data_IF_197167241139
#
_entry.id   IF_197167241139
#
_cell.length_a   1.000
_cell.length_b   1.000
_cell.length_c   1.000
_cell.angle_alpha   90.00
_cell.angle_beta   90.00
_cell.angle_gamma   90.00
#
_symmetry.space_group_name_H-M   'P 1'
#
loop_
_entity.id
_entity.type
_entity.pdbx_description
1 polymer ?
#
# COMPACT_ATOMS: atom_id res chain seq x y z
N UNK A 1 -28.79 27.13 2.02
CA UNK A 1 -27.25 27.09 1.64
C UNK A 1 -26.18 28.20 1.61
N UNK A 2 -25.27 28.98 2.50
CA UNK A 2 -24.96 29.96 2.20
C UNK A 2 -23.44 30.16 1.42
N UNK A 3 -22.90 28.67 0.94
CA UNK A 3 -22.06 28.97 -0.14
C UNK A 3 -22.37 28.72 -1.53
N UNK A 4 -21.13 29.42 -2.37
CA UNK A 4 -21.15 28.88 -3.62
C UNK A 4 -19.05 28.43 -3.33
N UNK A 5 -19.58 27.68 -4.88
CA UNK A 5 -18.05 27.06 -5.09
C UNK A 5 -16.91 28.18 -5.52
N UNK A 6 -15.88 28.19 -4.98
CA UNK A 6 -14.72 28.94 -5.18
C UNK A 6 -14.24 28.82 -6.70
N UNK A 7 -13.70 29.87 -7.25
CA UNK A 7 -13.13 29.81 -8.58
C UNK A 7 -11.93 29.11 -8.28
N UNK A 8 -11.38 28.36 -10.09
CA UNK A 8 -10.63 27.97 -9.82
C UNK A 8 -9.19 29.35 -10.00
N UNK A 9 -9.57 30.07 -10.52
CA UNK A 9 -8.32 31.02 -10.82
C UNK A 9 -8.20 32.07 -9.89
N UNK A 10 -6.86 31.78 -9.33
CA UNK A 10 -6.37 32.45 -8.26
C UNK A 10 -6.31 34.00 -8.26
N UNK A 11 -6.75 34.93 -7.79
CA UNK A 11 -6.84 36.42 -7.87
C UNK A 11 -6.25 37.11 -6.23
N UNK A 12 -5.27 37.71 -6.20
CA UNK A 12 -5.32 38.73 -5.06
C UNK A 12 -5.75 39.08 -4.62
N UNK A 13 -6.01 39.33 -3.12
CA UNK A 13 -7.30 39.99 -2.45
C UNK A 13 -6.57 40.14 -0.84
N UNK A 14 -7.03 41.82 -0.19
CA UNK A 14 -6.78 41.68 0.23
C UNK A 14 -7.81 41.77 1.46
N UNK A 15 -6.98 41.34 2.71
CA UNK A 15 -7.49 40.61 3.80
C UNK A 15 -6.92 40.53 5.10
N UNK A 16 -8.11 40.78 6.20
CA UNK A 16 -7.54 40.85 7.52
C UNK A 16 -5.96 41.16 7.62
N UNK A 17 -5.52 42.54 7.10
CA UNK A 17 -4.51 43.56 6.77
C UNK A 17 -3.51 42.94 6.12
N UNK A 18 -3.53 41.79 5.64
CA UNK A 18 -2.82 41.18 4.52
C UNK A 18 -3.25 41.89 3.27
N UNK A 19 -1.94 42.27 2.26
CA UNK A 19 -2.26 42.37 1.29
C UNK A 19 -1.61 41.81 0.00
N UNK A 20 -2.72 41.54 -1.38
CA UNK A 20 -2.12 40.54 -2.19
C UNK A 20 -2.46 39.16 -1.75
N UNK A 21 -3.43 39.28 -1.25
CA UNK A 21 -3.20 37.51 -0.60
C UNK A 21 -3.66 36.25 -1.86
N UNK A 22 -3.55 35.62 -1.90
CA UNK A 22 -3.63 34.42 -2.99
C UNK A 22 -5.41 33.71 -2.79
N UNK A 23 -5.98 34.33 -3.55
CA UNK A 23 -7.52 33.74 -3.47
C UNK A 23 -8.02 32.67 -4.10
N UNK A 24 -8.50 31.66 -4.15
CA UNK A 24 -8.96 30.49 -5.38
C UNK A 24 -8.64 29.05 -4.45
N UNK A 25 -9.21 28.44 -5.49
CA UNK A 25 -8.96 26.55 -5.15
C UNK A 25 -7.85 25.90 -5.21
N UNK A 26 -7.34 26.51 -7.10
CA UNK A 26 -6.30 25.92 -7.24
C UNK A 26 -4.93 26.55 -6.71
N UNK A 27 -4.64 25.77 -5.43
CA UNK A 27 -3.56 26.14 -4.85
C UNK A 27 -2.94 25.27 -4.24
N UNK A 28 -1.25 25.18 -4.36
CA UNK A 28 -0.23 24.37 -3.35
C UNK A 28 0.55 25.39 -2.35
N UNK A 29 0.86 24.46 -1.66
CA UNK A 29 1.63 24.83 -0.40
C UNK A 29 3.17 23.73 -0.83
N UNK A 30 3.82 24.33 -0.97
CA UNK A 30 5.31 23.43 -1.08
C UNK A 30 6.47 23.95 -0.30
N UNK A 31 7.06 23.38 0.39
CA UNK A 31 8.41 23.44 1.32
C UNK A 31 9.38 23.53 0.05
N UNK A 32 10.05 24.30 0.30
CA UNK A 32 11.67 24.62 -0.16
C UNK A 32 12.64 23.37 0.58
N UNK A 33 12.75 23.68 1.31
CA UNK A 33 13.85 22.36 2.03
C UNK A 33 13.47 20.88 1.96
N UNK A 34 12.50 20.80 1.83
CA UNK A 34 11.61 19.34 1.10
C UNK A 34 10.73 19.22 -0.30
N UNK A 35 10.88 19.59 -1.29
CA UNK A 35 10.24 19.66 -2.50
C UNK A 35 8.71 18.51 -2.54
N UNK A 36 9.10 17.14 -1.77
CA UNK A 36 8.17 16.07 -1.90
C UNK A 36 7.05 16.46 -0.74
N UNK A 37 7.31 17.51 0.32
CA UNK A 37 6.12 17.95 1.12
C UNK A 37 5.15 19.18 -0.17
N UNK A 38 3.95 18.65 -0.47
CA UNK A 38 3.41 19.71 -1.14
C UNK A 38 2.22 19.48 -0.32
N UNK A 39 1.36 20.43 0.12
CA UNK A 39 0.21 20.53 0.50
C UNK A 39 -1.10 21.23 -0.26
N UNK A 40 -2.24 20.56 -0.32
CA UNK A 40 -3.25 21.31 -0.59
C UNK A 40 -4.55 21.27 0.29
N UNK A 41 -5.35 21.57 0.33
CA UNK A 41 -6.72 21.75 0.59
C UNK A 41 -7.95 21.48 0.71
N UNK A 42 -8.35 20.86 1.01
CA UNK A 42 -10.26 20.40 0.48
C UNK A 42 -10.77 21.11 1.48
N UNK A 43 -12.48 20.84 1.41
CA UNK A 43 -13.47 21.42 2.65
C UNK A 43 -14.53 20.24 2.78
N UNK A 44 -14.20 20.09 4.05
CA UNK A 44 -15.54 19.20 4.22
C UNK A 44 -15.97 17.68 3.10
N UNK A 45 -17.83 18.46 2.69
CA UNK A 45 -17.90 17.48 1.68
C UNK A 45 -17.73 17.27 0.30
N UNK A 46 -16.87 18.11 0.05
CA UNK A 46 -15.68 18.25 -0.96
C UNK A 46 -15.12 16.43 -1.30
N UNK A 47 -14.63 15.94 -0.02
CA UNK A 47 -14.94 14.56 -0.21
C UNK A 47 -15.37 12.98 -0.93
N UNK A 48 -17.01 13.94 -0.43
CA UNK A 48 -17.97 13.42 -0.59
C UNK A 48 -18.63 12.98 -2.05
N UNK A 49 -17.80 14.00 -2.74
CA UNK A 49 -18.62 13.90 -4.40
C UNK A 49 -17.86 12.90 -4.98
N UNK A 50 -18.47 12.88 -6.04
CA UNK A 50 -18.06 12.08 -7.34
C UNK A 50 -16.77 12.23 -7.86
N UNK A 51 -16.33 13.54 -8.17
CA UNK A 51 -14.83 14.16 -8.06
C UNK A 51 -14.23 15.07 -7.14
N UNK A 52 -13.77 14.67 -6.09
CA UNK A 52 -13.04 15.29 -4.77
C UNK A 52 -12.09 16.10 -5.38
N UNK A 53 -11.71 17.58 -5.34
CA UNK A 53 -11.15 18.53 -5.42
C UNK A 53 -9.50 18.11 -5.16
N UNK A 54 -9.35 16.67 -4.36
CA UNK A 54 -7.64 16.09 -3.88
C UNK A 54 -7.88 15.72 -5.16
N UNK A 55 -8.77 14.99 -6.50
CA UNK A 55 -7.80 14.46 -7.07
C UNK A 55 -7.26 15.66 -7.94
N UNK A 56 -7.65 16.65 -8.29
CA UNK A 56 -7.20 17.80 -9.11
C UNK A 56 -5.68 18.27 -8.68
N UNK A 57 -5.73 18.19 -7.16
CA UNK A 57 -4.78 18.72 -6.31
C UNK A 57 -3.31 17.70 -6.30
N UNK A 58 -3.97 16.65 -6.22
CA UNK A 58 -2.89 15.44 -6.53
C UNK A 58 -1.57 15.06 -7.35
N UNK A 59 -2.77 15.38 -8.74
CA UNK A 59 -2.71 15.63 -10.74
C UNK A 59 -1.42 16.68 -10.64
N UNK A 60 -1.84 17.91 -9.44
CA UNK A 60 -0.88 18.78 -9.67
C UNK A 60 0.07 18.96 -8.62
N UNK A 61 0.59 17.86 -8.19
CA UNK A 61 1.36 17.31 -7.58
C UNK A 61 1.43 17.25 -5.81
N UNK A 62 0.36 17.88 -5.09
CA UNK A 62 0.41 17.55 -3.88
C UNK A 62 0.18 16.21 -3.08
N UNK A 63 1.28 16.15 -1.99
CA UNK A 63 1.50 14.73 -1.50
C UNK A 63 0.63 14.77 -0.53
N UNK A 64 0.21 15.93 0.00
CA UNK A 64 -0.42 15.73 1.68
C UNK A 64 -2.04 16.52 1.31
N UNK A 65 -2.69 15.98 1.39
CA UNK A 65 -4.33 16.52 1.13
C UNK A 65 -4.47 17.17 2.81
N UNK A 66 -5.51 18.16 3.13
CA UNK A 66 -5.74 18.57 3.93
C UNK A 66 -7.57 18.20 3.98
N UNK A 67 -8.33 18.08 4.73
CA UNK A 67 -9.83 18.09 4.87
C UNK A 67 -10.40 19.42 6.28
N UNK A 68 -10.26 19.82 5.57
CA UNK A 68 -11.27 20.85 7.27
C UNK A 68 -12.69 20.90 7.27
N UNK A 69 -13.02 19.74 8.07
CA UNK A 69 -14.32 19.12 8.17
C UNK A 69 -15.48 19.29 9.50
N UNK A 70 -17.05 20.18 8.98
CA UNK A 70 -17.82 20.28 10.15
C UNK A 70 -19.38 19.12 9.83
N UNK A 71 -18.28 18.21 9.62
CA UNK A 71 -19.17 16.95 9.30
C UNK A 71 -20.04 16.47 10.86
N UNK A 72 -21.31 16.18 10.55
CA UNK A 72 -22.01 16.00 11.49
C UNK A 72 -21.89 14.26 12.15
N UNK A 73 -22.19 14.09 13.28
CA UNK A 73 -22.21 12.85 13.67
C UNK A 73 -23.33 12.29 13.37
N UNK A 74 -23.53 10.96 12.54
CA UNK A 74 -24.72 10.20 12.35
C UNK A 74 -24.22 8.72 12.49
N UNK A 75 -25.15 7.90 12.48
CA UNK A 75 -24.94 6.17 13.31
C UNK A 75 -24.27 5.47 11.55
N UNK A 76 -23.24 4.40 11.81
CA UNK A 76 -22.80 4.27 11.08
C UNK A 76 -21.69 4.58 10.06
N UNK A 77 -21.82 6.66 10.24
CA UNK A 77 -21.17 7.40 10.04
C UNK A 77 -19.47 6.97 9.76
N UNK A 78 -19.16 6.71 10.65
CA UNK A 78 -17.77 6.80 10.69
C UNK A 78 -17.05 5.69 10.52
N UNK A 79 -17.73 4.64 10.04
CA UNK A 79 -17.18 3.69 9.61
C UNK A 79 -17.17 4.08 8.02
N UNK A 80 -18.40 4.86 7.49
CA UNK A 80 -18.31 5.77 6.12
C UNK A 80 -17.07 6.28 5.98
N UNK A 81 -16.76 7.11 6.84
CA UNK A 81 -15.52 8.71 6.82
C UNK A 81 -14.76 7.94 6.86
N UNK A 82 -13.65 6.42 7.62
CA UNK A 82 -12.70 5.84 7.49
C UNK A 82 -12.48 5.34 6.13
N UNK A 83 -13.85 4.36 5.47
CA UNK A 83 -13.68 4.04 4.18
C UNK A 83 -13.01 5.16 3.24
N UNK A 84 -14.03 6.15 2.95
CA UNK A 84 -13.51 7.31 2.05
C UNK A 84 -12.15 7.89 2.32
N UNK A 85 -11.69 8.46 3.38
CA UNK A 85 -10.19 9.00 3.87
C UNK A 85 -9.23 7.67 3.66
N UNK A 86 -9.48 6.92 3.89
CA UNK A 86 -8.52 5.79 3.23
C UNK A 86 -8.77 5.45 1.78
N UNK A 87 -10.03 5.12 1.33
CA UNK A 87 -9.85 4.92 0.00
C UNK A 87 -9.52 5.85 -0.45
N UNK A 88 -9.67 7.24 -0.41
CA UNK A 88 -9.03 8.31 -1.21
C UNK A 88 -7.25 8.35 -1.21
N UNK A 89 -7.20 8.63 0.33
CA UNK A 89 -5.25 8.29 0.57
C UNK A 89 -4.50 7.24 -0.29
N UNK A 90 -5.74 6.22 -0.49
CA UNK A 90 -4.53 5.17 -1.74
C UNK A 90 -5.16 5.59 -3.16
N UNK A 91 -5.66 6.03 -3.30
CA UNK A 91 -6.20 6.08 -4.64
C UNK A 91 -5.11 7.44 -4.78
N UNK A 92 -4.92 8.29 -3.89
CA UNK A 92 -3.84 9.28 -4.80
C UNK A 92 -2.38 9.20 -4.41
N UNK A 93 -2.21 7.68 -3.73
CA UNK A 93 -0.95 8.15 -3.21
C UNK A 93 -0.52 9.00 -1.97
N UNK A 94 -1.16 9.38 -1.67
CA UNK A 94 -1.04 10.53 -0.38
C UNK A 94 -1.04 10.24 0.79
N UNK A 95 -0.56 11.25 1.74
CA UNK A 95 -0.97 11.70 2.99
C UNK A 95 -2.25 12.68 2.85
N UNK A 96 -3.32 12.11 3.91
CA UNK A 96 -4.85 12.65 3.69
C UNK A 96 -4.76 13.03 5.50
N UNK A 97 -5.07 14.22 5.73
CA UNK A 97 -5.50 14.63 6.78
C UNK A 97 -6.66 15.12 7.14
N UNK A 98 -7.71 14.65 7.61
CA UNK A 98 -8.63 14.85 7.86
C UNK A 98 -9.08 14.97 9.29
N UNK A 99 -9.49 16.91 9.45
CA UNK A 99 -9.89 17.34 10.53
C UNK A 99 -11.19 17.94 11.24
N UNK A 100 -11.77 17.29 12.36
CA UNK A 100 -13.40 17.61 12.13
C UNK A 100 -13.96 18.00 13.30
N UNK A 101 -14.82 18.92 13.56
CA UNK A 101 -15.17 19.55 14.46
C UNK A 101 -15.55 18.67 15.55
N UNK A 102 -15.35 19.21 16.73
CA UNK A 102 -15.61 18.80 17.43
C UNK A 102 -16.21 19.28 18.98
N UNK A 103 -16.34 18.71 20.43
CA UNK A 103 -16.99 19.16 21.49
C UNK A 103 -16.62 20.55 21.86
N UNK A 104 -17.46 20.92 22.44
CA UNK A 104 -17.58 22.80 21.90
C UNK A 104 -17.85 23.67 20.89
N UNK A 105 -18.26 22.43 19.46
CA UNK A 105 -18.75 23.41 17.99
C UNK A 105 -19.95 23.88 18.31
N UNK A 106 -20.11 24.97 18.11
CA UNK A 106 -21.68 25.42 18.03
C UNK A 106 -22.45 24.51 17.51
N UNK A 107 -23.50 24.08 17.73
CA UNK A 107 -24.56 23.26 16.59
C UNK A 107 -25.89 24.14 17.11
N UNK A 108 -26.37 24.19 16.48
CA UNK A 108 -28.10 23.85 16.76
C UNK A 108 -28.63 22.81 16.63
N UNK A 109 -28.38 22.00 15.61
CA UNK A 109 -29.53 20.76 15.19
C UNK A 109 -28.35 19.49 15.25
N UNK A 110 -27.60 19.79 14.84
CA UNK A 110 -26.25 18.86 14.32
C UNK A 110 -25.13 18.62 15.84
N UNK A 111 -24.98 17.03 16.25
CA UNK A 111 -23.81 17.34 16.69
C UNK A 111 -22.46 16.66 16.11
N UNK A 112 -21.09 17.21 16.53
CA UNK A 112 -19.81 17.06 16.22
C UNK A 112 -19.18 16.70 16.79
N UNK A 113 -18.01 14.85 16.34
CA UNK A 113 -17.41 13.91 16.87
C UNK A 113 -16.48 13.90 17.31
N UNK A 114 -15.27 15.16 16.43
CA UNK A 114 -14.33 15.09 16.49
C UNK A 114 -13.02 13.90 15.93
N UNK A 115 -13.88 13.22 14.98
CA UNK A 115 -13.14 12.29 14.39
C UNK A 115 -12.30 12.31 13.79
N UNK A 116 -10.73 12.24 14.30
CA UNK A 116 -9.86 13.17 13.05
C UNK A 116 -9.11 11.82 12.75
N UNK A 117 -8.48 11.69 11.75
CA UNK A 117 -7.78 10.77 10.79
C UNK A 117 -6.21 11.40 10.09
N UNK A 118 -5.25 10.92 10.30
CA UNK A 118 -4.00 10.95 9.50
C UNK A 118 -4.01 9.54 8.69
N UNK A 119 -4.27 9.23 7.85
CA UNK A 119 -3.82 8.60 6.44
C UNK A 119 -2.44 8.86 5.24
N UNK A 120 -2.15 7.38 5.44
CA UNK A 120 -1.14 7.51 4.39
C UNK A 120 -1.29 6.33 3.47
N UNK A 121 -1.05 6.73 1.90
CA UNK A 121 -1.41 5.68 1.08
C UNK A 121 -2.51 4.42 1.32
N UNK A 122 -3.72 5.06 1.86
CA UNK A 122 -4.75 3.97 1.90
C UNK A 122 -4.85 3.31 3.68
N UNK A 123 -3.53 3.43 4.52
CA UNK A 123 -3.21 3.01 5.73
C UNK A 123 -3.75 4.30 6.69
N UNK A 124 -4.60 3.75 7.81
CA UNK A 124 -4.57 5.00 8.47
C UNK A 124 -3.61 5.04 9.67
N UNK A 125 -2.66 5.96 10.21
CA UNK A 125 -1.90 6.22 11.12
C UNK A 125 -2.48 5.88 12.53
N UNK A 126 -2.83 7.08 12.42
CA UNK A 126 -3.31 8.06 13.85
C UNK A 126 -5.12 7.96 13.33
N UNK A 127 -5.58 7.77 14.11
CA UNK A 127 -7.08 8.43 14.51
C UNK A 127 -7.84 8.59 16.03
N UNK A 128 -8.38 9.91 15.69
CA UNK A 128 -8.89 10.05 17.53
C UNK A 128 -10.43 9.46 17.37
N UNK A 129 -10.66 9.39 18.81
CA UNK A 129 -11.82 8.25 18.78
C UNK A 129 -13.47 9.54 18.74
N UNK A 130 -14.26 9.37 18.36
CA UNK A 130 -15.44 9.96 18.13
C UNK A 130 -15.40 10.22 19.38
N UNK A 131 -16.03 11.18 19.78
CA UNK A 131 -16.74 11.97 21.12
C UNK A 131 -15.28 11.83 22.28
N UNK A 132 -14.14 12.01 21.99
CA UNK A 132 -13.21 11.82 22.97
C UNK A 132 -12.37 13.24 22.53
N UNK A 133 -11.42 13.07 23.65
CA UNK A 133 -10.31 14.26 23.91
C UNK A 133 -9.02 14.35 23.38
N UNK A 134 -9.12 13.32 22.82
CA UNK A 134 -7.76 12.80 21.56
C UNK A 134 -7.46 13.82 20.59
N UNK A 135 -6.24 13.68 20.28
CA UNK A 135 -5.99 14.06 18.94
C UNK A 135 -5.48 12.94 17.95
N UNK A 136 -5.63 13.37 16.77
CA UNK A 136 -4.55 12.29 15.68
C UNK A 136 -3.53 12.48 15.50
N UNK A 137 -2.34 11.95 15.40
CA UNK A 137 -0.81 12.33 15.78
C UNK A 137 -0.12 11.37 14.70
N UNK A 138 0.39 11.70 13.66
CA UNK A 138 1.35 10.73 13.06
C UNK A 138 2.47 11.65 12.32
N UNK A 139 3.50 11.07 11.63
CA UNK A 139 4.14 10.93 10.76
C UNK A 139 3.77 10.56 9.44
N UNK A 140 3.88 11.24 8.26
CA UNK A 140 3.95 11.24 6.95
C UNK A 140 5.34 11.06 6.37
N UNK A 141 5.58 9.66 5.53
CA UNK A 141 6.40 9.74 5.03
C UNK A 141 6.05 10.21 3.01
N UNK A 142 6.79 11.39 3.36
CA UNK A 142 6.40 12.02 1.59
C UNK A 142 7.59 11.59 0.59
N UNK A 143 8.43 11.74 0.95
CA UNK A 143 9.42 11.03 0.07
C UNK A 143 8.88 9.48 -0.42
N UNK A 144 8.28 8.50 0.21
CA UNK A 144 7.84 7.12 0.06
C UNK A 144 6.55 7.68 -0.55
N UNK A 145 5.97 8.43 -0.61
CA UNK A 145 4.55 8.98 -1.31
C UNK A 145 4.97 9.54 -2.66
N UNK A 146 5.93 10.03 -2.84
CA UNK A 146 7.02 10.38 -3.74
C UNK A 146 7.15 9.17 -4.98
N UNK A 147 8.03 8.36 -4.21
CA UNK A 147 8.89 7.74 -4.94
C UNK A 147 7.85 5.89 -5.47
N UNK A 148 6.35 5.88 -4.64
CA UNK A 148 5.42 5.26 -5.03
C UNK A 148 4.64 6.21 -6.41
N UNK A 149 4.21 6.78 -6.01
CA UNK A 149 4.10 7.82 -7.26
C UNK A 149 5.02 7.37 -9.12
N UNK A 150 6.18 7.78 -8.78
CA UNK A 150 7.30 7.61 -9.55
C UNK A 150 6.89 6.18 -10.54
N UNK A 151 7.04 5.06 -9.50
CA UNK A 151 6.68 3.64 -9.75
C UNK A 151 5.15 3.41 -10.88
N UNK A 152 4.08 4.27 -10.25
CA UNK A 152 2.85 3.79 -11.13
C UNK A 152 2.89 4.62 -12.49
N UNK A 153 3.12 4.50 -13.72
CA UNK A 153 3.01 4.74 -15.25
C UNK A 153 1.84 5.62 -15.47
N UNK A 154 1.11 5.30 -14.58
CA UNK A 154 -0.52 5.34 -14.89
C UNK A 154 -1.05 7.15 -13.83
N UNK A 155 -0.03 7.29 -13.21
CA UNK A 155 0.08 8.34 -12.26
C UNK A 155 1.11 10.02 -12.80
N UNK A 156 0.46 10.05 -13.87
CA UNK A 156 1.59 11.07 -14.94
C UNK A 156 1.25 12.24 -14.39
N UNK A 157 2.35 12.86 -13.34
CA UNK A 157 1.91 14.11 -12.78
C UNK A 157 2.54 15.55 -13.76
N UNK A 158 4.01 14.48 -14.23
CA UNK A 158 5.00 15.89 -14.92
C UNK A 158 4.05 16.65 -15.90
N UNK A 159 3.16 15.71 -16.71
CA UNK A 159 3.02 16.67 -18.25
C UNK A 159 1.32 17.52 -17.99
N UNK A 160 1.11 16.99 -16.47
CA UNK A 160 -0.38 17.48 -16.17
C UNK A 160 -0.56 18.92 -16.46
N UNK A 161 -1.73 19.20 -17.96
CA UNK A 161 -1.76 20.61 -17.76
C UNK A 161 -2.17 21.21 -16.40
N UNK A 162 -3.34 20.45 -16.08
CA UNK A 162 -3.85 20.92 -14.63
C UNK A 162 -2.75 22.05 -13.29
N UNK A 163 -1.58 20.97 -13.58
CA UNK A 163 0.17 21.76 -12.66
C UNK A 163 0.08 23.13 -13.62
N UNK A 164 -0.13 23.23 -14.44
CA UNK A 164 0.14 25.16 -14.88
C UNK A 164 -1.05 25.70 -14.14
N UNK A 165 -1.91 25.80 -14.01
CA UNK A 165 -3.42 25.82 -13.56
C UNK A 165 -3.13 25.95 -12.22
N UNK A 166 -2.18 25.60 -11.66
CA UNK A 166 -2.15 26.13 -9.43
C UNK A 166 -0.81 27.17 -9.20
N UNK A 167 -2.01 27.91 -8.24
CA UNK A 167 -0.86 29.16 -8.16
C UNK A 167 -0.10 28.35 -7.04
N UNK A 168 1.28 28.71 -6.44
CA UNK A 168 2.26 27.42 -5.37
C UNK A 168 3.01 28.70 -4.45
N UNK A 169 2.35 28.78 -2.90
CA UNK A 169 3.26 29.07 -1.99
C UNK A 169 3.95 28.65 -1.68
N UNK A 170 5.18 28.75 -1.75
CA UNK A 170 6.45 28.35 -0.67
C UNK A 170 6.66 29.17 0.42
N UNK A 171 7.11 27.85 1.02
CA UNK A 171 7.52 28.18 2.59
C UNK A 171 8.23 27.44 3.10
N UNK A 172 9.37 27.89 3.83
CA UNK A 172 10.39 26.78 4.72
C UNK A 172 10.21 26.58 5.94
N UNK A 173 10.62 25.26 5.52
CA UNK A 173 10.38 24.40 7.14
C UNK A 173 12.41 23.72 7.87
N UNK A 174 12.34 24.52 9.04
CA UNK A 174 13.64 23.98 9.62
C UNK A 174 13.41 22.34 9.86
N UNK A 175 14.67 21.81 8.59
CA UNK A 175 14.65 20.37 9.14
C UNK A 175 15.52 19.98 10.59
N UNK A 176 14.74 19.35 11.52
CA UNK A 176 14.67 18.63 12.12
C UNK A 176 14.99 17.17 12.65
N UNK A 177 16.08 16.30 13.38
CA UNK A 177 16.29 15.40 13.74
C UNK A 177 14.41 15.07 14.52
N UNK A 178 13.81 13.99 13.81
CA UNK A 178 12.46 13.51 14.51
C UNK A 178 12.21 12.20 14.83
N UNK A 179 12.30 12.22 15.98
CA UNK A 179 11.92 10.70 16.69
C UNK A 179 10.98 9.98 15.96
N UNK A 180 11.08 9.12 15.56
CA UNK A 180 9.45 8.47 15.23
C UNK A 180 8.51 8.09 16.04
N UNK A 181 7.39 8.43 16.01
CA UNK A 181 6.25 7.87 17.39
C UNK A 181 5.39 6.42 16.56
N UNK A 182 5.41 6.81 14.77
CA UNK A 182 4.56 5.89 14.39
C UNK A 182 4.66 4.54 14.59
N UNK A 183 4.40 3.66 14.63
CA UNK A 183 4.40 1.94 14.68
C UNK A 183 4.79 1.74 12.99
N UNK A 184 6.06 1.14 12.85
CA UNK A 184 6.80 0.82 11.69
C UNK A 184 6.56 -0.79 12.05
N UNK A 185 5.91 -1.52 11.30
CA UNK A 185 5.68 -3.26 11.23
C UNK A 185 7.23 -3.95 11.00
N UNK A 186 7.81 -4.23 11.74
CA UNK A 186 9.40 -5.04 11.61
C UNK A 186 9.32 -6.02 11.00
N UNK A 187 7.69 -6.76 10.76
CA UNK A 187 7.40 -7.69 9.61
C UNK A 187 6.38 -7.60 8.30
N UNK A 188 6.34 -6.50 7.60
CA UNK A 188 5.77 -6.17 6.69
C UNK A 188 4.85 -7.15 5.49
N UNK A 189 5.36 -8.36 5.49
CA UNK A 189 5.40 -9.39 4.22
C UNK A 189 4.38 -10.69 5.42
N UNK A 190 4.58 -10.17 6.92
CA UNK A 190 3.66 -11.52 7.82
C UNK A 190 2.60 -10.69 8.53
N UNK A 191 1.58 -11.08 7.97
CA UNK A 191 0.35 -10.62 9.51
C UNK A 191 0.47 -11.36 10.18
N UNK A 192 0.47 -10.15 11.65
CA UNK A 192 0.81 -10.78 13.22
C UNK A 192 -0.80 -12.16 13.48
N UNK A 193 -1.81 -11.03 12.82
CA UNK A 193 -3.24 -11.97 12.71
C UNK A 193 -3.26 -13.32 12.11
N UNK A 194 -3.28 -14.62 12.78
CA UNK A 194 -3.50 -15.50 12.37
C UNK A 194 -4.42 -15.88 11.13
N UNK A 195 -5.56 -15.82 11.03
CA UNK A 195 -6.39 -15.73 10.03
C UNK A 195 -6.22 -14.96 8.68
N UNK A 196 -5.59 -13.67 8.78
CA UNK A 196 -4.83 -13.09 7.47
C UNK A 196 -3.89 -13.49 7.12
N UNK A 197 -2.72 -14.25 8.34
CA UNK A 197 -1.78 -14.98 7.68
C UNK A 197 -1.94 -16.26 6.91
N UNK A 198 -2.97 -16.73 7.51
CA UNK A 198 -3.54 -18.57 6.31
C UNK A 198 -4.19 -17.83 5.34
N UNK A 199 -4.90 -17.08 5.19
CA UNK A 199 -5.80 -16.30 3.81
C UNK A 199 -4.23 -15.41 2.89
N UNK A 200 -3.60 -14.64 3.01
CA UNK A 200 -2.43 -14.60 2.36
C UNK A 200 -0.98 -15.88 2.13
N UNK A 201 -1.13 -16.87 2.51
CA UNK A 201 -0.75 -17.51 2.44
C UNK A 201 -1.13 -18.38 1.39
N UNK A 202 -2.56 -18.84 1.65
CA UNK A 202 -3.39 -19.20 0.37
C UNK A 202 -2.86 -18.24 -0.97
N UNK A 203 -3.11 -17.28 -0.85
CA UNK A 203 -2.86 -16.09 -1.72
C UNK A 203 -2.15 -16.38 -3.10
N UNK A 204 -1.00 -16.29 -1.60
CA UNK A 204 0.70 -16.63 -2.10
C UNK A 204 0.71 -17.82 -3.08
N UNK A 205 0.58 -19.09 -2.21
CA UNK A 205 0.10 -20.36 -2.87
C UNK A 205 -0.44 -20.48 -4.02
N UNK A 206 -2.04 -20.23 -4.27
CA UNK A 206 -2.72 -20.61 -5.64
C UNK A 206 -2.03 -19.20 -6.50
N UNK A 207 -1.75 -18.32 -6.32
CA UNK A 207 -1.03 -17.53 -7.32
C UNK A 207 0.21 -17.79 -7.99
N UNK A 208 1.14 -18.88 -7.84
CA UNK A 208 2.38 -19.66 -7.91
C UNK A 208 1.87 -20.71 -8.61
N UNK A 209 0.96 -21.30 -8.39
CA UNK A 209 -0.02 -22.73 -8.76
C UNK A 209 -0.90 -22.53 -10.09
N UNK A 210 -1.45 -21.42 -9.98
CA UNK A 210 -2.08 -20.87 -11.30
C UNK A 210 -1.41 -20.56 -12.17
N UNK A 211 -0.20 -19.78 -11.74
CA UNK A 211 1.20 -18.97 -12.67
C UNK A 211 1.78 -20.51 -13.68
N UNK A 212 2.32 -21.02 -12.80
CA UNK A 212 3.04 -22.51 -13.21
C UNK A 212 1.94 -23.50 -14.00
N UNK A 213 0.62 -23.85 -13.46
CA UNK A 213 -0.42 -24.25 -14.17
C UNK A 213 -0.30 -23.76 -16.01
N UNK A 214 -0.39 -22.86 -15.39
CA UNK A 214 -0.91 -21.88 -17.32
C UNK A 214 0.58 -22.16 -18.01
N UNK A 215 1.55 -21.84 -17.36
CA UNK A 215 2.89 -22.39 -17.93
C UNK A 215 3.11 -24.00 -19.20
N UNK A 216 2.76 -24.96 -18.03
CA UNK A 216 2.98 -26.22 -18.23
C UNK A 216 1.27 -26.46 -19.56
N UNK A 217 0.26 -25.86 -19.50
CA UNK A 217 -0.88 -25.72 -20.08
C UNK A 217 -0.35 -25.57 -21.41
N UNK A 218 -0.03 -23.93 -21.65
CA UNK A 218 0.89 -23.73 -22.40
C UNK A 218 2.39 -24.14 -23.60
N UNK A 219 2.84 -25.15 -22.78
CA UNK A 219 3.66 -26.05 -23.57
C UNK A 219 3.69 -26.71 -23.64
N UNK A 220 2.15 -27.55 -23.23
CA UNK A 220 1.65 -29.10 -23.37
C UNK A 220 2.60 -29.89 -22.67
N UNK A 221 3.38 -29.37 -21.74
CA UNK A 221 4.10 -30.42 -20.82
C UNK A 221 3.35 -31.11 -19.33
N UNK A 222 4.01 -32.61 -19.57
CA UNK A 222 3.07 -33.22 -19.43
C UNK A 222 4.01 -33.62 -17.61
N UNK A 223 5.59 -33.15 -17.50
CA UNK A 223 6.21 -33.60 -16.66
C UNK A 223 7.13 -32.27 -16.39
N UNK A 224 7.62 -31.76 -14.78
CA UNK A 224 8.13 -31.06 -14.38
C UNK A 224 9.76 -31.33 -13.81
N UNK A 225 10.48 -31.29 -13.99
CA UNK A 225 11.99 -31.37 -13.17
C UNK A 225 11.93 -30.38 -12.15
N UNK A 226 12.62 -30.95 -11.12
CA UNK A 226 12.76 -29.89 -9.88
C UNK A 226 13.64 -30.33 -9.18
N UNK A 227 15.07 -29.68 -9.01
CA UNK A 227 16.27 -29.72 -7.68
C UNK A 227 15.51 -29.59 -6.56
N UNK A 228 15.92 -30.52 -5.58
CA UNK A 228 15.19 -30.95 -4.26
C UNK A 228 16.46 -31.13 -3.45
N UNK A 229 16.56 -29.98 -2.47
CA UNK A 229 17.71 -30.23 -1.62
C UNK A 229 17.73 -30.45 0.04
N UNK A 230 15.75 -30.50 0.20
CA UNK A 230 15.22 -30.40 1.74
C UNK A 230 15.24 -28.93 2.30
N UNK A 231 15.74 -27.90 1.72
CA UNK A 231 15.15 -26.61 2.36
C UNK A 231 14.36 -26.00 1.84
N UNK A 232 13.38 -25.32 2.23
CA UNK A 232 12.53 -24.38 2.33
C UNK A 232 12.16 -23.68 0.89
N UNK A 233 12.83 -23.62 0.28
CA UNK A 233 12.52 -22.95 -1.09
C UNK A 233 12.34 -24.42 -2.39
N UNK A 234 13.09 -25.13 -2.63
CA UNK A 234 12.83 -26.31 -2.52
C UNK A 234 11.23 -26.95 -2.31
N UNK A 235 11.26 -27.41 -1.31
CA UNK A 235 10.01 -27.58 -0.56
C UNK A 235 8.61 -26.93 -1.25
N UNK A 236 8.86 -26.07 -1.04
CA UNK A 236 7.63 -24.86 -1.54
C UNK A 236 7.55 -25.08 -3.11
N UNK A 237 8.46 -24.96 -4.15
CA UNK A 237 8.73 -25.12 -5.35
C UNK A 237 8.21 -26.35 -5.60
N UNK A 238 7.98 -27.93 -4.98
CA UNK A 238 7.96 -28.95 -5.36
C UNK A 238 5.95 -28.92 -4.85
N UNK A 239 5.43 -28.44 -3.91
CA UNK A 239 4.41 -28.35 -3.00
C UNK A 239 3.64 -27.70 -4.31
N UNK A 240 3.89 -26.05 -4.84
CA UNK A 240 3.79 -25.69 -5.82
C UNK A 240 3.66 -26.32 -7.25
N UNK A 241 4.45 -27.29 -7.25
CA UNK A 241 4.19 -27.99 -8.95
C UNK A 241 3.01 -29.11 -8.60
N UNK A 242 3.50 -29.73 -7.42
CA UNK A 242 2.04 -30.78 -7.15
C UNK A 242 0.99 -30.56 -7.35
N UNK A 243 0.70 -28.83 -6.71
CA UNK A 243 -0.53 -28.55 -6.86
C UNK A 243 -0.95 -27.91 -8.21
N UNK A 244 -0.28 -27.62 -9.55
CA UNK A 244 -0.30 -26.96 -10.74
C UNK A 244 -0.50 -28.19 -11.49
N UNK A 245 -0.39 -29.58 -10.84
CA UNK A 245 0.06 -30.83 -11.33
C UNK A 245 -1.86 -31.21 -11.33
N UNK A 246 -1.93 -31.05 -10.42
CA UNK A 246 -3.42 -31.35 -9.51
C UNK A 246 -4.98 -30.48 -10.49
N UNK A 247 -4.20 -28.94 -10.66
CA UNK A 247 -5.19 -28.38 -10.92
C UNK A 247 -5.55 -28.85 -12.80
N UNK A 248 -4.49 -29.21 -13.38
CA UNK A 248 -4.54 -29.86 -14.78
C UNK A 248 -4.76 -30.85 -15.08
N UNK A 249 -5.28 -31.91 -13.93
CA UNK A 249 -5.24 -33.17 -14.08
C UNK A 249 -4.53 -34.14 -14.62
N UNK A 250 -3.30 -33.93 -14.23
CA UNK A 250 -1.78 -34.60 -14.63
C UNK A 250 -1.50 -35.03 -13.39
N UNK A 251 -0.87 -36.55 -13.74
CA UNK A 251 -0.56 -37.16 -12.52
C UNK A 251 0.97 -36.80 -11.99
N UNK A 252 0.87 -36.78 -10.88
CA UNK A 252 1.73 -36.50 -9.92
C UNK A 252 3.36 -37.23 -10.55
N UNK A 253 3.28 -38.40 -10.64
CA UNK A 253 4.28 -38.72 -11.48
C UNK A 253 5.16 -38.60 -12.29
N UNK A 254 4.36 -37.58 -12.97
CA UNK A 254 5.13 -36.58 -13.97
C UNK A 254 5.70 -35.64 -13.38
N UNK A 255 6.34 -35.44 -12.06
CA UNK A 255 7.16 -34.74 -10.91
C UNK A 255 8.32 -35.15 -10.81
N UNK A 256 9.80 -35.08 -11.42
CA UNK A 256 11.02 -35.85 -11.14
C UNK A 256 11.43 -34.79 -10.57
N UNK A 257 11.83 -35.12 -8.81
CA UNK A 257 12.45 -35.08 -7.93
C UNK A 257 13.49 -35.16 -7.65
N UNK A 258 14.41 -34.23 -8.03
CA UNK A 258 15.76 -34.46 -8.40
C UNK A 258 16.90 -34.36 -7.07
N UNK A 259 17.25 -34.79 -6.29
CA UNK A 259 18.40 -34.90 -5.28
C UNK A 259 19.31 -35.14 -5.79
N UNK A 260 20.36 -33.94 -5.07
CA UNK A 260 21.88 -34.40 -5.30
C UNK A 260 23.26 -34.08 -4.65
N UNK A 261 23.17 -35.12 -3.53
CA UNK A 261 23.40 -35.24 -2.41
C UNK A 261 25.75 -34.96 -2.63
N UNK A 262 25.87 -34.15 -2.33
CA UNK A 262 27.54 -33.97 -1.68
C UNK A 262 27.93 -33.72 -0.68
N UNK A 263 28.85 -33.24 -0.45
CA UNK A 263 29.84 -32.58 1.06
C UNK A 263 28.94 -32.22 1.93
N UNK A 264 27.95 -31.13 1.24
CA UNK A 264 26.81 -30.15 1.82
C UNK A 264 25.73 -31.14 2.77
N UNK A 265 25.19 -31.99 2.30
CA UNK A 265 24.12 -32.47 2.24
C UNK A 265 24.34 -32.91 3.62
N UNK A 266 23.29 -32.68 4.49
CA UNK A 266 22.48 -33.19 6.00
C UNK A 266 22.09 -34.32 5.80
N UNK A 267 21.90 -35.52 6.82
CA UNK A 267 21.26 -36.66 6.76
C UNK A 267 19.84 -36.03 6.72
N UNK A 268 19.39 -35.08 7.59
CA UNK A 268 18.47 -34.16 7.95
C UNK A 268 17.63 -33.33 6.77
N UNK A 269 18.47 -33.01 5.91
CA UNK A 269 17.37 -32.29 4.46
C UNK A 269 17.76 -33.82 3.39
N UNK A 270 18.39 -34.54 3.50
CA UNK A 270 18.16 -35.84 2.09
C UNK A 270 16.84 -36.03 3.02
N UNK A 271 16.88 -36.64 4.12
CA UNK A 271 15.16 -37.41 4.59
C UNK A 271 13.95 -36.46 4.48
N UNK A 272 14.08 -35.20 4.53
CA UNK A 272 13.20 -34.07 3.74
C UNK A 272 12.78 -34.12 2.70
N UNK A 273 13.74 -34.36 2.01
CA UNK A 273 13.50 -34.53 0.35
C UNK A 273 13.05 -35.43 -0.16
N UNK A 274 13.58 -36.93 0.11
CA UNK A 274 13.14 -38.13 0.25
C UNK A 274 11.50 -38.33 0.61
N UNK A 275 11.38 -38.09 1.75
CA UNK A 275 9.97 -37.85 2.08
C UNK A 275 8.87 -36.86 2.04
N UNK A 276 9.15 -35.85 1.71
CA UNK A 276 8.26 -34.59 0.82
C UNK A 276 7.80 -35.40 -0.46
N UNK A 277 8.93 -35.75 -1.65
CA UNK A 277 8.47 -36.26 -2.27
C UNK A 277 7.98 -37.66 -2.66
N UNK A 278 8.11 -38.68 -1.97
CA UNK A 278 7.25 -40.01 -1.47
C UNK A 278 6.07 -39.49 -1.24
N UNK A 279 5.76 -38.65 -0.34
CA UNK A 279 4.38 -38.50 0.31
C UNK A 279 3.42 -37.53 -0.56
N UNK A 280 4.03 -36.76 -2.08
CA UNK A 280 3.51 -36.42 -2.86
C UNK A 280 2.83 -37.15 -4.21
N UNK A 281 3.55 -38.57 -3.80
CA UNK A 281 3.61 -39.55 -5.34
C UNK A 281 4.48 -38.90 -6.39
N UNK A 282 5.45 -38.11 -6.07
CA UNK A 282 6.65 -37.51 -7.30
C UNK A 282 7.59 -38.81 -7.55
N UNK A 283 8.23 -38.46 -8.90
CA UNK A 283 9.22 -39.68 -8.92
C UNK A 283 10.37 -38.79 -8.29
N UNK A 284 11.00 -39.60 -7.42
CA UNK A 284 12.56 -39.61 -6.83
C UNK A 284 13.66 -39.99 -7.54
N UNK A 285 14.79 -38.85 -8.02
CA UNK A 285 15.55 -39.42 -8.24
C UNK A 285 17.09 -39.06 -7.55
N UNK A 286 18.02 -39.54 -7.09
CA UNK A 286 19.13 -39.33 -6.71
C UNK A 286 20.24 -39.33 -7.99
N UNK A 287 21.35 -38.44 -7.97
CA UNK A 287 22.39 -38.22 -8.77
C UNK A 287 23.43 -37.89 -7.68
N UNK A 288 23.96 -38.98 -6.81
CA UNK A 288 25.13 -38.12 -6.29
C UNK A 288 26.21 -37.49 -7.15
N UNK A 289 26.74 -36.28 -6.45
CA UNK A 289 27.67 -35.44 -7.25
C UNK A 289 29.33 -35.77 -6.58
N UNK A 290 29.29 -36.28 -5.75
CA UNK A 290 30.41 -36.31 -4.54
C UNK A 290 32.00 -36.54 -5.58
N UNK A 291 31.84 -37.51 -6.51
CA UNK A 291 32.58 -37.86 -7.39
C UNK A 291 33.29 -36.67 -8.45
N UNK A 292 32.13 -36.15 -9.16
CA UNK A 292 32.26 -34.66 -9.82
C UNK A 292 33.12 -33.74 -8.64
N UNK A 293 32.51 -33.69 -7.61
CA UNK A 293 32.87 -32.30 -6.78
C UNK A 293 34.40 -32.21 -6.79
N UNK A 294 34.64 -33.75 -6.53
CA UNK A 294 35.97 -33.88 -5.49
C UNK A 294 37.44 -34.15 -6.60
N UNK A 295 36.83 -34.38 -8.57
CA UNK A 295 37.85 -34.21 -9.42
C UNK A 295 37.63 -32.95 -9.83
N UNK A 296 36.98 -31.91 -9.58
CA UNK A 296 37.15 -30.58 -9.32
C UNK A 296 37.78 -29.88 -8.56
N UNK A 297 38.11 -30.34 -7.42
CA UNK A 297 38.92 -29.80 -5.86
C UNK A 297 40.35 -30.62 -5.84
#
# INVERSE_FOLDING_TARGET
RHFVSGTTDVVPVDIAGQLDVPFGTSQLFTCEELPELSVAVELCEDLWVPEPPSIAHAKAGATVICNLSASNAVVGKADYRRSLVSGQSARLICGYIYASAGAGESTQDVVFSGHDFVAENGRVLAEARPFGDGRAVSELDVRLLAAERRRMSTFDVAANPVQRAYHVTRFSLAQQETRLTRYVDPQPFVPSDAARRAERCEDVFNIQAHGLAKRLQHTHASRAVIGISGGLDSTLALLVTARAFDLLGIDRSGIISVTMPGFGTTDRTHDNATKLTESLGADLREINIGDAVRLHF
#
